data_IF_150480511384
#
_entry.id   IF_150480511384
#
_cell.length_a   1.000
_cell.length_b   1.000
_cell.length_c   1.000
_cell.angle_alpha   90.00
_cell.angle_beta   90.00
_cell.angle_gamma   90.00
#
_symmetry.space_group_name_H-M   'P 1'
#
loop_
_entity.id
_entity.type
_entity.pdbx_description
1 polymer ?
#
# COMPACT_ATOMS: atom_id res chain seq x y z
N UNK A 1 -18.00 14.57 -2.81
CA UNK A 1 -17.02 13.88 -2.59
C UNK A 1 -15.61 13.81 -2.48
N UNK A 2 -14.15 14.08 -1.97
CA UNK A 2 -13.14 14.17 -2.05
C UNK A 2 -12.47 12.68 -1.94
N UNK A 3 -12.16 12.03 -3.15
CA UNK A 3 -11.70 10.50 -3.43
C UNK A 3 -10.47 11.00 -3.09
N UNK A 4 -9.75 9.91 -1.75
CA UNK A 4 -9.08 10.34 -0.89
C UNK A 4 -7.92 8.99 -1.02
N UNK A 5 -6.75 8.59 -1.67
CA UNK A 5 -5.79 7.62 -1.21
C UNK A 5 -5.28 7.56 0.27
N UNK A 6 -5.42 6.36 0.90
CA UNK A 6 -5.24 6.88 1.93
C UNK A 6 -4.11 5.26 2.43
N UNK A 7 -3.26 5.02 3.86
CA UNK A 7 -2.35 4.09 3.86
C UNK A 7 -3.31 3.66 5.25
N UNK A 8 -3.61 2.10 5.45
CA UNK A 8 -3.51 1.45 6.55
C UNK A 8 -2.41 0.60 6.94
N UNK A 9 -1.55 1.22 7.81
CA UNK A 9 -0.34 0.29 8.70
C UNK A 9 -0.57 -0.01 9.87
N UNK A 10 -0.08 -1.84 10.04
CA UNK A 10 -0.16 -2.29 11.03
C UNK A 10 1.03 -2.93 11.17
N UNK A 11 1.38 -3.41 12.52
CA UNK A 11 2.67 -3.88 12.68
C UNK A 11 2.10 -5.23 12.53
N UNK A 12 3.16 -6.35 11.65
CA UNK A 12 2.99 -7.57 11.39
C UNK A 12 3.92 -8.46 12.09
N UNK A 13 4.06 -9.73 12.27
CA UNK A 13 4.84 -10.28 12.99
C UNK A 13 6.23 -10.28 12.46
N UNK A 14 7.54 -10.81 13.32
CA UNK A 14 9.03 -10.30 13.48
C UNK A 14 9.19 -8.69 13.25
N UNK A 15 9.20 -8.19 13.72
CA UNK A 15 9.01 -6.42 13.79
C UNK A 15 8.68 -5.74 12.34
N UNK A 16 7.89 -6.17 11.59
CA UNK A 16 7.88 -6.13 10.44
C UNK A 16 6.43 -4.83 10.59
N UNK A 17 6.09 -4.16 9.45
CA UNK A 17 5.22 -3.22 9.32
C UNK A 17 4.81 -3.54 7.89
N UNK A 18 3.09 -3.46 8.07
CA UNK A 18 2.76 -3.98 6.61
C UNK A 18 1.90 -2.67 6.28
N UNK A 19 1.65 -1.92 5.17
CA UNK A 19 0.76 -1.38 4.93
C UNK A 19 -0.09 -1.90 3.42
N UNK A 20 -1.27 -0.66 3.38
CA UNK A 20 -2.02 -1.06 2.58
C UNK A 20 -2.79 0.28 1.88
N UNK A 21 -2.92 0.44 0.69
CA UNK A 21 -2.95 1.57 0.07
C UNK A 21 -4.51 1.56 -0.71
N UNK A 22 -5.45 2.20 -0.20
CA UNK A 22 -6.71 2.00 -0.43
C UNK A 22 -7.60 3.38 -1.08
N UNK A 23 -8.17 2.93 -2.10
CA UNK A 23 -8.95 4.12 -2.57
C UNK A 23 -10.33 3.53 -2.80
N UNK A 24 -11.51 3.88 -2.58
CA UNK A 24 -12.71 3.97 -2.60
C UNK A 24 -12.94 2.64 -2.07
N UNK A 25 -12.34 2.09 -0.45
CA UNK A 25 -12.96 0.70 0.05
C UNK A 25 -12.07 -0.34 -0.57
N UNK A 26 -11.81 -0.19 -1.93
CA UNK A 26 -10.32 -1.58 -2.47
C UNK A 26 -8.91 -1.24 -2.10
N UNK A 27 -8.37 -2.31 -1.78
CA UNK A 27 -7.11 -2.18 -2.19
C UNK A 27 -6.23 -2.31 -3.15
N UNK A 28 -5.41 -1.35 -3.51
CA UNK A 28 -4.86 -1.39 -4.88
C UNK A 28 -3.01 -1.89 -4.77
N UNK A 29 -2.41 -2.05 -3.50
CA UNK A 29 -1.29 -2.11 -3.09
C UNK A 29 -0.97 -2.45 -1.71
N UNK A 30 -0.06 -3.29 -1.74
CA UNK A 30 0.36 -3.72 -0.39
C UNK A 30 1.60 -3.73 -0.28
N UNK A 31 2.35 -3.77 0.88
CA UNK A 31 3.57 -3.64 1.05
C UNK A 31 3.63 -3.67 2.81
N UNK A 32 5.23 -4.58 2.58
CA UNK A 32 6.09 -4.74 4.02
C UNK A 32 7.60 -4.03 3.99
N UNK A 33 7.48 -3.78 5.26
CA UNK A 33 8.77 -2.96 5.46
C UNK A 33 9.44 -2.95 7.08
N UNK A 34 10.55 -2.93 7.25
CA UNK A 34 11.12 -2.49 8.67
C UNK A 34 10.36 -1.33 9.55
N UNK A 35 9.58 -0.41 8.63
CA UNK A 35 9.59 0.66 9.25
C UNK A 35 7.65 0.93 8.31
N UNK A 36 6.88 1.75 9.22
CA UNK A 36 5.72 2.48 8.43
C UNK A 36 6.00 2.77 7.26
N UNK A 37 6.69 3.98 7.01
CA UNK A 37 7.23 4.76 5.77
C UNK A 37 7.45 3.76 4.74
N UNK A 38 8.47 2.86 5.27
CA UNK A 38 8.95 1.41 4.16
C UNK A 38 8.09 1.10 3.40
N UNK A 39 6.74 0.69 4.58
CA UNK A 39 5.76 -0.35 4.12
C UNK A 39 4.71 0.47 3.30
N UNK A 40 4.99 1.60 3.46
CA UNK A 40 3.64 2.62 2.59
C UNK A 40 4.23 2.65 1.36
N UNK A 41 5.96 2.87 1.63
CA UNK A 41 6.08 3.10 0.02
C UNK A 41 6.39 1.84 -1.04
N UNK A 42 6.40 0.68 -0.17
CA UNK A 42 6.11 -0.31 -0.98
C UNK A 42 4.88 -0.95 -1.83
N UNK A 43 3.66 -0.37 -1.01
CA UNK A 43 2.43 -0.10 -1.09
C UNK A 43 2.02 0.42 -2.06
N UNK A 44 2.30 1.92 -2.02
CA UNK A 44 2.70 2.36 -3.41
C UNK A 44 3.35 2.17 -4.52
N UNK A 45 4.23 1.72 -4.27
CA UNK A 45 4.96 1.00 -5.84
C UNK A 45 4.49 -0.44 -6.39
N UNK A 46 3.75 -1.33 -5.08
CA UNK A 46 3.01 -2.15 -5.59
C UNK A 46 1.27 -1.42 -6.64
N UNK A 47 1.09 -0.90 -5.80
CA UNK A 47 0.02 -0.09 -6.64
C UNK A 47 0.05 0.08 -7.87
N UNK A 48 1.23 1.11 -7.78
CA UNK A 48 1.89 1.31 -9.11
C UNK A 48 2.23 0.24 -10.38
N UNK A 49 2.88 -0.66 -9.83
CA UNK A 49 3.07 -1.69 -10.62
C UNK A 49 1.77 -2.11 -11.80
N UNK A 50 0.84 -2.42 -10.26
CA UNK A 50 -0.48 -2.75 -10.79
C UNK A 50 -1.29 -2.24 -12.23
N UNK A 51 -0.71 -0.80 -11.95
CA UNK A 51 -1.50 0.13 -12.65
C UNK A 51 -1.11 -0.22 -14.07
N UNK A 52 0.40 -0.34 -13.77
CA UNK A 52 1.33 -0.63 -15.74
C UNK A 52 0.94 -1.68 -15.64
N UNK A 53 0.40 -2.91 -15.06
CA UNK A 53 0.48 -4.07 -15.49
C UNK A 53 -0.94 -4.31 -16.30
N UNK A 54 -1.68 -3.68 -15.35
CA UNK A 54 -3.06 -3.74 -16.07
C UNK A 54 -3.56 -2.76 -17.16
N UNK A 55 -2.65 -2.07 -17.84
CA UNK A 55 -2.62 -1.48 -19.10
C UNK A 55 -1.88 -2.14 -20.47
N UNK A 56 -2.71 -2.65 -21.31
CA UNK A 56 -2.63 -3.32 -22.60
C UNK A 56 -1.76 -2.48 -23.23
#
# INVERSE_FOLDING_TARGET
>A
SKKTVFYQTYQSENNLFKAEAIYEGNVYGSGVGKSKHEAEENAANDALNKLIMSKP
#
